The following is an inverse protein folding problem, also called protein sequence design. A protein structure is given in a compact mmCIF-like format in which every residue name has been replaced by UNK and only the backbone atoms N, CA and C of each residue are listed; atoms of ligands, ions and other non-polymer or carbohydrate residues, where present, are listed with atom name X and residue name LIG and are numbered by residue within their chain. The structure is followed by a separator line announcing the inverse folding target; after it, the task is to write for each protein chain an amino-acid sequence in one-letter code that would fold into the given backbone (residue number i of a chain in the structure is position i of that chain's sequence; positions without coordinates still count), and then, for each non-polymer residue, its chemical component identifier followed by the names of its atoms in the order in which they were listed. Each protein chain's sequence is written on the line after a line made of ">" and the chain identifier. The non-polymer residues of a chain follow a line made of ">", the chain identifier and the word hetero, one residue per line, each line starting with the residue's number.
data_IF_021168710827
#
_entry.id   IF_021168710827
#
_cell.length_a   1.000
_cell.length_b   1.000
_cell.length_c   1.000
_cell.angle_alpha   90.00
_cell.angle_beta   90.00
_cell.angle_gamma   90.00
#
_symmetry.space_group_name_H-M   'P 1'
#
loop_
_entity.id
_entity.type
_entity.pdbx_description
1 polymer ?
#
# COMPACT_ATOMS: atom_id res chain seq x y z
N UNK A 1 -11.07 -4.21 -25.20
CA UNK A 1 -10.31 -3.92 -24.47
C UNK A 1 -9.56 -5.42 -24.17
N UNK A 2 -9.85 -6.46 -24.11
CA UNK A 2 -8.67 -7.35 -23.62
C UNK A 2 -7.26 -7.60 -24.29
N UNK A 3 -7.71 -7.74 -25.87
CA UNK A 3 -7.01 -7.85 -26.91
C UNK A 3 -5.81 -6.77 -26.69
N UNK A 4 -6.13 -5.65 -26.75
CA UNK A 4 -5.53 -4.71 -26.94
C UNK A 4 -4.24 -4.60 -25.29
N UNK A 5 -4.64 -4.57 -24.12
CA UNK A 5 -3.96 -5.22 -23.27
C UNK A 5 -2.75 -6.04 -23.45
N UNK A 6 -3.48 -7.13 -23.80
CA UNK A 6 -2.55 -8.80 -24.16
C UNK A 6 -1.51 -7.73 -24.97
N UNK A 7 -1.55 -6.80 -25.67
CA UNK A 7 -0.70 -6.22 -26.68
C UNK A 7 0.17 -5.65 -26.00
N UNK A 8 -0.86 -4.77 -25.45
CA UNK A 8 0.62 -3.56 -24.33
C UNK A 8 1.14 -4.36 -23.45
N UNK A 9 0.57 -5.75 -22.98
CA UNK A 9 1.55 -6.37 -21.50
C UNK A 9 2.27 -7.19 -22.08
N UNK A 10 2.83 -6.96 -23.75
CA UNK A 10 3.81 -7.30 -24.20
C UNK A 10 5.04 -6.69 -25.45
N UNK A 11 3.93 -5.49 -25.52
CA UNK A 11 4.68 -4.24 -26.16
C UNK A 11 5.78 -3.49 -25.71
N UNK A 12 6.64 -3.28 -26.39
CA UNK A 12 8.29 -2.52 -26.14
C UNK A 12 8.31 -1.00 -26.24
N UNK A 13 7.19 -0.92 -27.35
CA UNK A 13 7.29 0.83 -27.58
C UNK A 13 7.28 1.88 -26.46
N UNK A 14 7.99 3.07 -26.26
CA UNK A 14 8.70 3.49 -25.87
C UNK A 14 8.92 4.76 -26.36
N UNK A 15 7.93 5.82 -26.04
CA UNK A 15 8.14 7.52 -26.18
C UNK A 15 9.13 8.30 -25.54
N UNK A 16 8.10 8.36 -23.75
CA UNK A 16 8.91 8.65 -23.05
C UNK A 16 8.30 8.19 -21.44
N UNK A 17 8.68 8.99 -20.38
CA UNK A 17 8.14 8.27 -19.20
C UNK A 17 6.56 8.45 -18.97
N UNK A 18 5.54 9.10 -20.14
CA UNK A 18 4.39 9.50 -19.90
C UNK A 18 3.30 8.87 -20.79
N UNK A 19 4.30 7.99 -21.88
CA UNK A 19 3.44 7.60 -23.14
C UNK A 19 4.33 6.40 -23.34
N UNK A 20 3.66 5.27 -23.79
CA UNK A 20 4.13 4.19 -24.26
C UNK A 20 3.65 2.70 -24.21
N UNK A 21 3.82 1.87 -24.45
CA UNK A 21 3.12 0.28 -24.35
C UNK A 21 3.25 0.39 -22.95
N UNK A 22 4.05 0.53 -22.08
CA UNK A 22 4.19 -0.31 -20.66
C UNK A 22 3.60 0.80 -19.95
N UNK A 23 3.56 2.35 -20.06
CA UNK A 23 2.67 3.16 -19.37
C UNK A 23 1.06 2.99 -19.99
N UNK A 24 0.63 2.65 -21.38
CA UNK A 24 -0.77 3.04 -21.30
C UNK A 24 -0.92 1.66 -20.99
N UNK A 25 -0.74 0.44 -20.67
CA UNK A 25 -0.67 -0.60 -19.70
C UNK A 25 -1.36 -0.70 -18.80
N UNK A 26 -0.30 0.08 -18.05
CA UNK A 26 -0.74 0.52 -16.59
C UNK A 26 -1.72 1.50 -16.08
N UNK A 27 -1.93 2.12 -17.26
CA UNK A 27 -2.81 3.56 -16.72
C UNK A 27 -4.45 2.86 -17.45
N UNK A 28 -4.38 2.07 -18.53
CA UNK A 28 -5.54 1.52 -18.29
C UNK A 28 -5.97 0.38 -17.18
N UNK A 29 -5.45 -0.12 -16.96
CA UNK A 29 -5.36 -1.04 -15.65
C UNK A 29 -5.72 -0.34 -14.12
N UNK A 30 -4.89 1.27 -14.14
CA UNK A 30 -5.47 1.82 -13.25
C UNK A 30 -6.77 2.84 -13.30
N UNK A 31 -7.31 2.89 -14.79
CA UNK A 31 -8.27 3.58 -15.06
C UNK A 31 -9.70 3.01 -14.47
N UNK A 32 -9.73 1.16 -14.65
CA UNK A 32 -10.22 -0.03 -14.59
C UNK A 32 -10.54 0.15 -13.27
N UNK A 33 -9.74 -0.14 -12.20
CA UNK A 33 -9.56 -0.28 -10.71
C UNK A 33 -9.93 1.46 -10.42
N UNK A 34 -10.36 1.94 -10.97
CA UNK A 34 -10.32 3.49 -10.57
C UNK A 34 -11.84 3.38 -10.61
N UNK A 35 -12.70 3.04 -11.74
CA UNK A 35 -14.52 3.05 -12.48
C UNK A 35 -14.87 2.04 -11.29
N UNK A 36 -14.12 0.54 -11.25
CA UNK A 36 -14.77 -0.64 -10.97
C UNK A 36 -14.91 -0.23 -9.02
N UNK A 37 -14.26 0.12 -8.65
CA UNK A 37 -13.81 -0.28 -7.28
C UNK A 37 -14.49 1.27 -6.44
N UNK A 38 -14.00 2.39 -6.99
CA UNK A 38 -14.31 3.75 -6.59
C UNK A 38 -14.96 4.99 -6.79
N UNK A 39 -15.53 4.49 -8.21
CA UNK A 39 -16.71 5.68 -9.00
C UNK A 39 -17.91 5.05 -8.76
N UNK A 40 -18.39 4.22 -8.44
CA UNK A 40 -19.55 3.41 -7.77
C UNK A 40 -20.53 4.17 -7.01
N UNK A 41 -21.47 4.40 -6.70
CA UNK A 41 -22.58 4.83 -5.65
C UNK A 41 -22.43 4.12 -4.23
N UNK A 42 -22.39 3.04 -4.59
CA UNK A 42 -22.03 2.17 -3.47
C UNK A 42 -20.59 1.27 -3.12
N UNK A 43 -19.93 1.43 -3.64
CA UNK A 43 -18.79 0.95 -3.24
C UNK A 43 -18.27 -0.43 -3.08
N UNK A 44 -19.25 -1.36 -4.26
CA UNK A 44 -20.16 -2.66 -3.96
C UNK A 44 -19.21 -3.48 -4.32
N UNK A 45 -18.21 -2.94 -5.02
CA UNK A 45 -16.94 -3.69 -5.77
C UNK A 45 -16.13 -4.06 -4.75
N UNK A 46 -15.82 -3.33 -3.80
CA UNK A 46 -14.73 -3.48 -2.64
C UNK A 46 -15.50 -4.26 -1.23
N UNK A 47 -16.90 -4.65 -1.35
CA UNK A 47 -17.68 -4.70 -0.59
C UNK A 47 -17.09 -6.46 0.57
N UNK A 48 -17.04 -6.53 1.65
CA UNK A 48 -15.78 -7.01 2.20
C UNK A 48 -14.38 -6.95 1.86
N UNK A 49 -13.74 -6.01 1.36
CA UNK A 49 -12.50 -6.02 1.27
C UNK A 49 -11.83 -4.54 1.73
N UNK A 50 -12.89 -3.59 2.73
CA UNK A 50 -12.88 -2.33 3.01
C UNK A 50 -11.62 -2.08 3.75
N UNK A 51 -11.02 -2.63 4.39
CA UNK A 51 -9.83 -2.85 5.03
C UNK A 51 -8.69 -2.88 4.42
N UNK A 52 -8.77 -3.47 3.39
CA UNK A 52 -7.69 -3.51 2.21
C UNK A 52 -7.40 -2.75 0.55
N UNK A 53 -8.68 -2.22 0.98
CA UNK A 53 -9.43 -1.49 -0.90
C UNK A 53 -9.21 -0.10 -0.32
N UNK A 54 -10.00 0.45 0.85
CA UNK A 54 -10.28 1.84 0.83
C UNK A 54 -9.03 2.82 0.98
N UNK A 55 -8.15 2.39 1.60
CA UNK A 55 -6.86 3.11 1.47
C UNK A 55 -6.09 3.52 0.43
N UNK A 56 -6.30 2.73 -0.83
CA UNK A 56 -6.02 2.75 -2.25
C UNK A 56 -6.53 3.83 -2.64
N UNK A 57 -7.68 4.13 -2.40
CA UNK A 57 -8.72 5.10 -2.97
C UNK A 57 -8.32 6.70 -3.23
N UNK A 58 -7.40 7.13 -2.43
CA UNK A 58 -6.66 8.02 -3.09
C UNK A 58 -5.53 8.07 -3.96
N UNK A 59 -5.00 6.52 -4.45
CA UNK A 59 -3.95 6.56 -5.14
C UNK A 59 -4.87 6.62 -6.84
N UNK A 60 -5.64 5.55 -6.44
CA UNK A 60 -6.94 5.95 -7.55
C UNK A 60 -7.59 6.93 -8.46
N UNK A 61 -7.94 7.52 -7.29
CA UNK A 61 -8.71 8.48 -7.84
C UNK A 61 -8.08 9.82 -8.38
N UNK A 62 -6.61 9.74 -7.94
CA UNK A 62 -6.01 10.90 -8.63
C UNK A 62 -5.62 10.78 -10.20
N UNK A 63 -6.30 11.39 -10.84
CA UNK A 63 -6.74 11.51 -12.16
C UNK A 63 -4.95 11.64 -13.08
N UNK A 64 -4.86 10.45 -13.74
CA UNK A 64 -3.75 10.73 -14.96
C UNK A 64 -3.48 11.26 -16.17
N UNK A 65 -4.51 11.82 -16.14
CA UNK A 65 -5.32 12.54 -17.20
C UNK A 65 -5.31 14.10 -16.60
N UNK A 66 -5.14 14.83 -15.46
CA UNK A 66 -4.94 15.89 -15.25
C UNK A 66 -4.25 17.19 -16.48
N UNK A 67 -4.77 17.88 -17.08
CA UNK A 67 -4.29 19.05 -18.15
C UNK A 67 -3.25 19.92 -17.68
N UNK A 68 -2.64 20.01 -16.56
CA UNK A 68 -1.83 20.42 -15.90
C UNK A 68 -0.70 19.50 -14.58
N UNK A 69 -0.69 18.62 -15.17
CA UNK A 69 -0.03 17.40 -14.55
C UNK A 69 0.10 16.09 -15.31
N UNK A 70 1.47 15.77 -15.76
CA UNK A 70 1.34 14.47 -16.15
C UNK A 70 2.12 13.84 -15.65
N UNK A 71 1.44 12.83 -15.37
CA UNK A 71 1.73 11.28 -14.61
C UNK A 71 3.13 10.42 -15.04
N UNK A 72 4.21 10.52 -14.31
CA UNK A 72 5.14 9.45 -15.13
C UNK A 72 4.74 7.97 -14.31
N UNK A 73 5.49 7.01 -15.25
CA UNK A 73 5.79 5.59 -14.64
C UNK A 73 5.86 5.60 -13.67
N UNK A 74 5.38 4.51 -13.02
CA UNK A 74 4.92 4.22 -11.58
C UNK A 74 5.13 5.76 -10.74
N UNK A 75 4.12 6.72 -11.06
CA UNK A 75 3.99 7.80 -9.86
C UNK A 75 3.29 6.98 -8.77
N UNK A 76 2.23 6.41 -8.85
CA UNK A 76 1.39 5.94 -8.14
C UNK A 76 1.77 4.83 -7.04
N UNK A 77 3.14 4.29 -7.51
CA UNK A 77 3.87 3.41 -6.34
C UNK A 77 4.19 4.56 -5.24
N UNK A 78 3.48 4.38 -4.12
CA UNK A 78 3.75 5.10 -2.64
C UNK A 78 3.71 4.10 -1.63
N UNK A 79 4.09 4.32 -0.49
CA UNK A 79 3.98 3.86 0.41
C UNK A 79 2.94 3.05 0.91
N UNK A 80 1.50 3.82 0.67
CA UNK A 80 0.28 3.42 1.12
C UNK A 80 0.01 2.72 -0.23
N UNK A 81 0.45 2.90 -1.34
CA UNK A 81 -0.01 1.77 -2.18
C UNK A 81 1.15 0.60 -2.03
N UNK A 82 1.84 0.15 -1.92
CA UNK A 82 2.81 -0.73 -1.31
C UNK A 82 2.62 -1.27 -0.21
N UNK A 83 1.41 -0.33 0.67
CA UNK A 83 1.25 -1.35 1.99
C UNK A 83 0.30 -2.16 1.90
N UNK A 84 -1.07 -1.52 0.84
CA UNK A 84 -2.48 -2.40 1.26
C UNK A 84 -2.74 -3.37 -0.38
N UNK A 85 -1.95 -2.92 -1.83
CA UNK A 85 -1.84 -3.25 -2.73
C UNK A 85 -1.90 -5.04 -3.12
N UNK A 86 -1.38 -5.79 -2.11
CA UNK A 86 -0.98 -7.13 -2.71
C UNK A 86 -1.96 -7.65 -1.66
N UNK A 87 -2.87 -7.45 -0.42
CA UNK A 87 -3.98 -7.97 0.15
C UNK A 87 -5.26 -7.19 -0.53
N UNK A 88 -5.45 -6.20 -0.87
CA UNK A 88 -6.45 -5.63 -2.13
C UNK A 88 -6.76 -6.54 -2.71
N UNK A 89 -5.87 -6.92 -3.68
CA UNK A 89 -5.65 -7.95 -4.55
C UNK A 89 -5.73 -9.50 -4.49
N UNK A 90 -5.72 -9.58 -2.98
CA UNK A 90 -5.93 -11.21 -2.85
C UNK A 90 -7.14 -10.81 -2.33
N UNK A 91 -7.88 -10.33 -2.16
CA UNK A 91 -9.22 -10.62 -1.64
C UNK A 91 -10.26 -9.82 -2.81
N UNK A 92 -9.61 -9.11 -3.51
CA UNK A 92 -10.78 -9.33 -4.39
C UNK A 92 -10.60 -10.53 -5.90
N UNK A 93 -9.58 -11.05 -5.96
CA UNK A 93 -9.44 -12.80 -6.24
C UNK A 93 -10.37 -13.74 -5.67
N UNK A 94 -10.77 -13.63 -4.40
CA UNK A 94 -11.21 -14.66 -3.43
C UNK A 94 -12.79 -14.10 -3.69
N UNK A 95 -13.25 -13.69 -4.87
CA UNK A 95 -14.31 -13.12 -4.90
C UNK A 95 -14.91 -13.35 -6.50
N UNK A 96 -16.04 -14.27 -6.54
CA UNK A 96 -16.72 -13.88 -7.88
C UNK A 96 -17.10 -12.59 -8.24
N UNK A 97 -16.55 -12.35 -9.83
CA UNK A 97 -17.27 -11.16 -10.23
C UNK A 97 -16.29 -10.18 -9.91
N UNK A 98 -15.21 -10.22 -9.30
CA UNK A 98 -13.70 -9.27 -9.27
C UNK A 98 -12.43 -9.41 -9.30
N UNK A 99 -12.69 -10.87 -9.71
CA UNK A 99 -11.14 -11.39 -9.80
C UNK A 99 -10.27 -11.00 -11.16
N UNK A 100 -10.93 -10.24 -11.87
CA UNK A 100 -9.84 -9.63 -13.25
C UNK A 100 -9.30 -8.46 -12.17
N UNK A 101 -10.04 -7.63 -11.37
CA UNK A 101 -9.61 -6.43 -10.62
C UNK A 101 -8.56 -6.83 -10.01
N UNK A 102 -8.65 -7.86 -8.96
CA UNK A 102 -8.03 -8.59 -8.17
C UNK A 102 -6.12 -8.81 -8.97
N UNK A 103 -6.32 -9.44 -10.35
CA UNK A 103 -5.24 -9.48 -11.38
C UNK A 103 -4.66 -7.86 -11.59
N UNK A 104 -5.47 -7.23 -12.10
CA UNK A 104 -4.70 -5.79 -12.13
C UNK A 104 -4.11 -5.13 -11.22
N UNK A 105 -4.65 -5.59 -9.76
CA UNK A 105 -4.01 -4.96 -8.26
C UNK A 105 -2.63 -5.63 -8.96
N UNK A 106 -2.55 -6.67 -8.62
CA UNK A 106 -1.44 -7.50 -8.60
C UNK A 106 -0.21 -6.98 -9.53
N UNK A 107 -0.57 -7.01 -10.87
CA UNK A 107 0.01 -6.06 -11.68
C UNK A 107 0.85 -4.86 -11.69
N UNK A 108 -0.25 -4.36 -11.26
CA UNK A 108 0.43 -2.78 -10.48
C UNK A 108 1.41 -3.02 -9.43
N UNK A 109 0.91 -3.63 -8.44
CA UNK A 109 1.91 -4.11 -7.31
C UNK A 109 3.12 -4.38 -8.28
N UNK A 110 3.21 -5.52 -8.57
CA UNK A 110 4.23 -6.33 -9.26
C UNK A 110 5.04 -4.98 -9.64
N UNK A 111 4.80 -3.73 -10.83
CA UNK A 111 5.14 -3.25 -11.35
C UNK A 111 5.87 -2.39 -10.55
N UNK A 112 5.17 -1.75 -9.22
CA UNK A 112 6.09 -1.21 -8.08
C UNK A 112 6.91 -1.68 -7.83
N UNK A 113 7.08 -3.27 -7.61
CA UNK A 113 8.07 -3.52 -7.05
C UNK A 113 9.62 -4.45 -7.35
N UNK A 114 9.15 -4.07 -9.08
CA UNK A 114 10.09 -4.32 -10.33
C UNK A 114 10.45 -3.28 -11.11
N UNK A 115 9.91 -2.43 -10.96
CA UNK A 115 10.00 -1.02 -11.74
C UNK A 115 10.67 -1.33 -12.97
N UNK A 116 10.31 -2.00 -14.43
CA UNK A 116 10.79 -2.18 -15.59
C UNK A 116 11.26 -1.57 -16.14
N UNK A 117 12.28 -0.96 -16.67
CA UNK A 117 12.70 -0.13 -17.43
C UNK A 117 12.56 -0.13 -19.05
N UNK A 118 11.39 0.80 -19.62
CA UNK A 118 10.81 0.68 -20.91
C UNK A 118 11.47 1.44 -21.73
N UNK A 119 12.50 2.17 -21.73
CA UNK A 119 13.52 2.37 -22.66
C UNK A 119 14.54 0.77 -23.17
N UNK A 120 14.62 0.41 -22.11
CA UNK A 120 15.46 -0.66 -22.61
C UNK A 120 14.67 -2.03 -22.99
N UNK A 121 13.20 -1.63 -23.04
CA UNK A 121 12.70 -2.79 -23.29
C UNK A 121 11.84 -3.90 -22.67
N UNK A 122 11.79 -3.55 -21.58
CA UNK A 122 11.48 -4.56 -20.66
C UNK A 122 10.06 -4.19 -20.08
N UNK A 123 9.19 -5.11 -19.99
CA UNK A 123 8.35 -5.53 -19.56
C UNK A 123 7.92 -5.71 -17.99
N UNK A 124 6.52 -5.70 -17.89
CA UNK A 124 5.78 -6.27 -16.68
C UNK A 124 5.91 -8.00 -16.84
N UNK A 125 6.57 -8.55 -15.79
CA UNK A 125 6.24 -10.28 -15.24
C UNK A 125 4.15 -10.13 -15.14
N UNK A 126 3.67 -10.92 -15.68
CA UNK A 126 2.60 -10.93 -14.76
C UNK A 126 2.45 -12.07 -13.90
N UNK A 127 2.07 -11.46 -12.55
CA UNK A 127 1.94 -13.07 -11.94
C UNK A 127 0.86 -13.95 -12.56
N UNK A 128 0.15 -13.71 -12.96
CA UNK A 128 -1.26 -14.34 -13.46
C UNK A 128 -1.90 -14.05 -14.63
N UNK A 129 -2.22 -14.15 -15.86
CA UNK A 129 -3.30 -14.41 -16.87
C UNK A 129 -3.66 -12.89 -16.47
N UNK A 130 -3.72 -11.72 -17.34
CA UNK A 130 -4.53 -11.08 -16.73
C UNK A 130 -6.28 -11.09 -16.90
N UNK A 131 -6.78 -12.16 -17.55
CA UNK A 131 -7.96 -12.58 -18.05
C UNK A 131 -8.49 -13.64 -17.17
N UNK A 132 -7.85 -14.16 -16.31
CA UNK A 132 -7.91 -15.60 -15.73
C UNK A 132 -9.05 -15.16 -14.84
N UNK A 133 -10.15 -15.82 -14.67
CA UNK A 133 -11.25 -15.98 -13.69
C UNK A 133 -11.77 -16.83 -12.93
N UNK A 134 -10.44 -18.17 -12.80
CA UNK A 134 -10.33 -18.49 -11.81
C UNK A 134 -9.88 -17.72 -10.06
N UNK A 135 -11.13 -18.15 -9.05
CA UNK A 135 -11.30 -17.65 -8.26
C UNK A 135 -9.37 -18.19 -6.81
N UNK A 136 -8.81 -17.32 -6.14
CA UNK A 136 -7.83 -18.11 -5.72
C UNK A 136 -8.30 -18.61 -4.59
N UNK A 137 -9.10 -19.50 -4.37
CA UNK A 137 -9.28 -20.71 -3.41
C UNK A 137 -7.91 -20.31 -3.01
N UNK A 138 -7.75 -20.43 -1.43
CA UNK A 138 -6.22 -20.63 -1.24
C UNK A 138 -5.93 -21.86 -1.66
N UNK A 139 -4.74 -22.46 -1.96
CA UNK A 139 -4.48 -23.71 -2.36
C UNK A 139 -4.59 -23.83 -4.31
N UNK A 140 -3.41 -23.13 -4.46
CA UNK A 140 -2.47 -24.00 -5.64
C UNK A 140 -1.10 -23.01 -5.91
N UNK A 141 -0.42 -23.64 -5.63
CA UNK A 141 1.18 -23.46 -6.81
C UNK A 141 0.42 -23.70 -8.12
N UNK A 142 0.04 -22.62 -9.22
CA UNK A 142 0.53 -22.75 -10.59
C UNK A 142 1.87 -22.37 -11.00
N UNK A 143 2.96 -23.81 -11.30
CA UNK A 143 4.05 -23.09 -11.73
C UNK A 143 3.54 -23.42 -13.05
N UNK A 144 3.51 -22.56 -13.86
CA UNK A 144 3.49 -22.06 -15.26
C UNK A 144 4.92 -22.53 -15.71
N UNK A 145 4.94 -23.59 -16.39
CA UNK A 145 6.18 -24.12 -17.17
C UNK A 145 5.67 -23.97 -18.62
N UNK A 146 6.56 -23.05 -19.04
CA UNK A 146 6.63 -22.71 -20.40
C UNK A 146 7.33 -23.70 -21.19
N UNK A 147 6.06 -24.52 -22.13
CA UNK A 147 6.65 -25.42 -22.98
C UNK A 147 7.00 -24.53 -24.29
N UNK A 148 8.79 -24.04 -24.26
CA UNK A 148 8.97 -23.58 -25.36
C UNK A 148 9.54 -24.87 -26.67
N UNK A 149 8.62 -24.69 -27.69
CA UNK A 149 8.78 -25.52 -28.74
C UNK A 149 10.25 -24.83 -29.43
N UNK A 150 11.08 -26.11 -29.29
CA UNK A 150 12.35 -26.41 -30.15
C UNK A 150 12.28 -26.59 -31.35
N UNK A 151 12.61 -25.98 -32.43
CA UNK A 151 12.81 -27.03 -33.65
C UNK A 151 14.04 -27.60 -34.00
N UNK A 152 14.34 -28.55 -34.05
CA UNK A 152 15.25 -29.74 -34.25
C UNK A 152 16.15 -29.47 -35.41
N UNK A 153 17.30 -28.94 -35.15
CA UNK A 153 18.26 -29.49 -36.06
C UNK A 153 19.80 -29.81 -35.18
N UNK A 154 20.24 -30.65 -35.17
CA UNK A 154 21.52 -31.33 -34.39
C UNK A 154 22.73 -30.21 -34.41
N UNK A 155 23.50 -30.61 -33.37
CA UNK A 155 24.71 -31.58 -33.43
C UNK A 155 25.93 -30.88 -32.15
N UNK A 156 26.77 -32.30 -31.51
CA UNK A 156 27.21 -32.60 -30.57
C UNK A 156 27.80 -31.42 -29.28
N UNK A 157 27.92 -31.97 -28.18
CA UNK A 157 29.05 -31.27 -27.61
C UNK A 157 28.17 -30.85 -25.81
N UNK A 158 28.73 -31.82 -25.05
CA UNK A 158 28.22 -32.12 -23.65
C UNK A 158 29.11 -30.90 -22.76
N UNK A 159 29.02 -30.31 -21.59
CA UNK A 159 29.36 -29.93 -20.50
C UNK A 159 28.47 -30.08 -19.32
N UNK A 160 28.06 -30.48 -18.57
CA UNK A 160 27.15 -29.91 -17.74
C UNK A 160 27.34 -29.56 -16.82
N UNK A 161 26.33 -28.29 -16.38
CA UNK A 161 26.17 -27.31 -15.81
C UNK A 161 25.30 -27.62 -14.73
N UNK A 162 25.23 -27.79 -13.04
CA UNK A 162 24.44 -27.98 -11.93
C UNK A 162 23.52 -26.35 -12.25
N UNK A 163 22.59 -25.81 -12.50
CA UNK A 163 21.89 -24.87 -12.69
C UNK A 163 21.31 -24.84 -11.14
N UNK A 164 21.86 -24.01 -10.22
CA UNK A 164 20.93 -23.48 -8.61
C UNK A 164 19.69 -23.09 -8.81
N UNK A 165 19.16 -24.07 -8.54
CA UNK A 165 17.86 -23.97 -8.00
C UNK A 165 17.15 -22.47 -7.20
N UNK A 166 17.22 -21.51 -7.96
CA UNK A 166 16.32 -20.01 -7.31
C UNK A 166 15.21 -20.55 -6.76
N UNK A 167 15.20 -20.17 -5.58
CA UNK A 167 14.22 -20.51 -4.87
C UNK A 167 12.93 -19.07 -4.93
N UNK A 168 11.42 -19.43 -4.68
CA UNK A 168 10.52 -18.73 -5.41
C UNK A 168 10.38 -17.55 -4.18
N UNK A 169 9.50 -16.52 -4.48
CA UNK A 169 9.84 -14.95 -3.68
C UNK A 169 9.10 -15.45 -2.23
N UNK A 170 7.66 -16.56 -1.79
CA UNK A 170 7.38 -16.61 -0.82
C UNK A 170 7.87 -17.65 0.13
N UNK A 171 9.22 -18.45 -1.01
CA UNK A 171 9.92 -18.73 0.13
C UNK A 171 11.64 -17.85 0.72
N UNK A 172 11.54 -17.53 0.04
CA UNK A 172 11.94 -15.76 0.31
C UNK A 172 11.82 -14.83 1.60
N UNK A 173 10.51 -14.45 1.28
CA UNK A 173 9.24 -13.57 2.32
C UNK A 173 9.08 -14.42 3.71
N UNK A 174 9.09 -16.40 3.42
CA UNK A 174 8.92 -16.83 4.44
C UNK A 174 10.06 -17.04 5.57
N UNK A 175 11.22 -17.01 4.88
CA UNK A 175 12.33 -16.86 5.69
C UNK A 175 13.09 -15.77 6.25
N UNK A 176 12.90 -14.64 5.39
CA UNK A 176 13.06 -13.38 6.01
C UNK A 176 12.05 -13.12 7.43
N UNK A 177 10.75 -13.18 7.77
CA UNK A 177 10.20 -13.29 9.08
C UNK A 177 10.45 -14.19 10.05
N UNK A 178 11.16 -15.36 10.01
CA UNK A 178 11.47 -16.69 10.63
C UNK A 178 12.66 -16.68 11.54
N UNK A 179 13.75 -15.61 10.06
CA UNK A 179 15.23 -15.45 10.91
C UNK A 179 15.15 -14.29 11.31
N UNK A 180 14.03 -13.12 11.62
CA UNK A 180 14.27 -11.79 12.52
C UNK A 180 13.47 -12.44 13.85
N UNK A 181 12.53 -13.09 13.97
CA UNK A 181 11.73 -13.51 15.28
C UNK A 181 12.73 -14.33 16.15
N UNK A 182 13.17 -15.52 14.81
CA UNK A 182 13.75 -16.74 15.80
C UNK A 182 15.22 -16.06 16.28
N UNK A 183 15.69 -15.13 15.56
CA UNK A 183 16.91 -14.86 15.95
C UNK A 183 17.00 -13.64 17.03
N UNK A 184 15.76 -12.82 17.26
CA UNK A 184 16.11 -12.18 18.37
C UNK A 184 15.82 -12.77 19.81
N UNK A 185 15.07 -13.99 20.19
CA UNK A 185 14.60 -15.04 20.56
C UNK A 185 16.01 -15.57 21.42
N UNK A 186 16.35 -16.15 20.19
CA UNK A 186 17.92 -16.33 20.69
C UNK A 186 18.87 -16.00 21.08
N UNK A 187 18.98 -15.00 20.75
CA UNK A 187 19.97 -14.09 21.02
C UNK A 187 19.48 -12.87 22.41
N UNK A 188 18.10 -13.24 22.51
CA UNK A 188 17.53 -12.34 24.11
C UNK A 188 18.37 -13.47 25.19
N UNK A 189 17.45 -15.30 24.70
CA UNK A 189 17.71 -16.33 25.57
C UNK A 189 19.31 -16.27 25.85
N UNK A 190 20.14 -16.35 25.03
CA UNK A 190 21.36 -16.09 25.64
C UNK A 190 22.18 -14.86 26.52
N UNK A 191 21.53 -13.89 25.84
CA UNK A 191 21.95 -12.44 26.72
C UNK A 191 21.29 -12.83 28.08
N UNK A 192 19.87 -13.39 28.27
CA UNK A 192 19.74 -13.73 29.88
C UNK A 192 20.25 -14.78 30.59
N UNK A 193 20.77 -15.46 29.92
CA UNK A 193 20.96 -17.13 30.59
C UNK A 193 22.95 -16.58 31.05
N UNK A 194 23.44 -15.66 30.30
CA UNK A 194 24.81 -14.78 30.51
C UNK A 194 24.22 -14.14 31.84
N UNK A 195 23.36 -13.39 31.63
CA UNK A 195 23.55 -12.96 32.74
C UNK A 195 22.96 -13.19 34.40
N UNK A 196 22.15 -14.20 34.07
CA UNK A 196 21.57 -14.95 34.91
C UNK A 196 23.15 -16.00 35.71
N UNK A 197 23.77 -16.23 34.88
CA UNK A 197 25.24 -17.07 35.01
C UNK A 197 26.08 -16.00 35.88
N UNK A 198 26.14 -14.54 35.30
CA UNK A 198 27.19 -14.17 36.36
C UNK A 198 26.55 -13.84 37.47
N UNK A 199 25.17 -13.03 37.74
CA UNK A 199 24.30 -13.28 39.39
C UNK A 199 24.54 -14.19 39.94
N UNK A 200 25.13 -15.45 39.49
CA UNK A 200 25.24 -16.66 40.56
C UNK A 200 26.62 -16.69 41.03
N UNK A 201 27.54 -16.09 40.41
CA UNK A 201 29.09 -15.87 40.75
C UNK A 201 29.37 -14.87 41.61
N UNK A 202 28.36 -13.72 41.81
CA UNK A 202 28.31 -12.59 42.46
C UNK A 202 27.74 -13.05 43.94
N UNK A 203 27.92 -14.20 44.45
CA UNK A 203 27.70 -14.60 46.26
C UNK A 203 28.75 -14.92 47.12
N UNK A 204 30.03 -14.40 46.20
CA UNK A 204 31.36 -14.58 47.22
C UNK A 204 32.19 -13.62 46.81
N UNK A 205 32.06 -12.32 47.80
CA UNK A 205 33.26 -11.28 47.48
C UNK A 205 32.56 -9.93 48.18
N UNK A 206 32.68 -9.62 49.15
CA UNK A 206 33.26 -8.15 49.38
C UNK A 206 31.95 -7.32 50.67
N UNK A 207 32.61 -7.87 51.98
CA UNK A 207 31.93 -7.21 53.04
C UNK A 207 32.55 -5.98 52.94
N UNK A 208 31.68 -4.95 53.05
CA UNK A 208 31.58 -3.30 53.68
C UNK A 208 30.31 -3.01 54.46
N UNK A 209 30.50 -3.54 55.74
CA UNK A 209 30.37 -1.99 56.43
C UNK A 209 29.14 -1.08 56.66
N UNK A 210 27.98 -1.33 57.51
CA UNK A 210 27.09 -0.88 58.29
C UNK A 210 27.47 0.39 59.24
N UNK A 211 26.96 1.14 58.74
CA UNK A 211 27.14 2.35 59.93
C UNK A 211 25.24 2.99 60.34
N UNK A 212 25.16 3.38 61.34
CA UNK A 212 23.80 3.26 62.11
C UNK A 212 23.67 5.06 61.82
N UNK A 213 21.96 5.05 62.16
CA UNK A 213 22.04 6.27 62.11
C UNK A 213 21.47 6.90 63.65
N UNK A 214 21.90 8.12 63.60
CA UNK A 214 21.82 8.92 64.66
C UNK A 214 20.88 9.99 64.12
N UNK A 215 19.82 9.79 65.30
CA UNK A 215 18.79 10.83 65.91
C UNK A 215 19.41 11.51 67.04
N UNK A 216 18.67 13.11 66.23
CA UNK A 216 18.48 14.49 67.60
C UNK A 216 18.36 15.82 66.97
N UNK A 217 16.92 15.97 67.36
CA UNK A 217 16.52 17.55 67.43
C UNK A 217 17.02 18.33 68.45
N UNK A 218 16.53 19.37 68.65
CA UNK A 218 15.44 19.99 68.03
C UNK A 218 16.18 21.94 68.04
N UNK A 219 15.29 22.37 67.42
CA UNK A 219 15.16 24.35 67.90
C UNK A 219 15.88 25.20 67.44
N UNK A 220 15.85 26.35 66.58
CA UNK A 220 15.22 27.70 67.14
C UNK A 220 15.58 28.20 65.96
N UNK A 221 14.33 29.00 65.62
CA UNK A 221 13.39 30.29 65.04
C UNK A 221 14.31 31.44 64.50
N UNK A 222 14.20 31.67 63.21
CA UNK A 222 13.80 33.15 63.25
C UNK A 222 13.73 33.83 61.20
N UNK A 223 12.76 33.94 61.09
CA UNK A 223 11.96 35.43 60.17
C UNK A 223 12.74 35.54 58.62
N UNK A 224 11.69 35.95 58.22
CA UNK A 224 12.02 37.16 56.64
C UNK A 224 11.97 36.23 55.23
N UNK A 225 11.31 36.64 54.68
CA UNK A 225 10.28 37.73 54.25
C UNK A 225 9.70 37.50 52.75
N UNK A 226 8.55 37.86 52.18
CA UNK A 226 8.36 38.53 51.56
C UNK A 226 8.77 36.99 49.62
N UNK A 227 8.14 36.64 48.61
CA UNK A 227 6.79 37.12 48.77
C UNK A 227 6.22 36.71 47.06
N UNK A 228 5.30 36.28 46.45
CA UNK A 228 4.52 36.31 45.29
C UNK A 228 3.95 34.63 44.73
N UNK A 229 2.89 34.99 44.40
CA UNK A 229 2.05 33.49 44.50
C UNK A 229 1.80 32.93 43.14
N UNK A 230 1.87 31.45 43.82
CA UNK A 230 1.38 30.85 42.03
C UNK A 230 0.01 30.99 42.11
N UNK A 231 -0.91 31.11 40.76
CA UNK A 231 -2.17 30.98 40.34
C UNK A 231 -2.18 29.80 40.08
N UNK A 232 -3.29 29.20 40.68
CA UNK A 232 -3.62 28.37 39.96
C UNK A 232 -5.22 28.14 39.37
N UNK A 233 -5.60 27.33 38.37
CA UNK A 233 -6.89 26.81 37.84
C UNK A 233 -8.08 28.12 37.30
N UNK A 234 -8.84 27.67 36.11
CA UNK A 234 -10.12 27.36 35.89
C UNK A 234 -10.37 26.72 34.52
N UNK A 235 -10.58 25.67 33.98
CA UNK A 235 -10.95 25.29 33.24
C UNK A 235 -12.83 25.38 32.87
N UNK A 236 -12.79 26.66 32.04
CA UNK A 236 -14.08 26.66 31.36
C UNK A 236 -15.37 25.73 30.10
N UNK A 237 -16.18 25.17 30.35
CA UNK A 237 -16.96 24.48 29.42
C UNK A 237 -17.86 25.67 28.91
N UNK A 238 -17.92 25.42 27.28
CA UNK A 238 -18.67 26.87 26.96
C UNK A 238 -19.58 25.78 25.89
N UNK A 239 -20.75 25.82 26.42
CA UNK A 239 -21.73 25.49 25.49
C UNK A 239 -22.44 26.59 24.95
N UNK A 240 -22.82 26.68 23.13
CA UNK A 240 -24.09 26.81 22.50
C UNK A 240 -24.38 28.27 22.49
N UNK A 241 -24.43 28.72 20.78
CA UNK A 241 -25.39 29.67 19.97
C UNK A 241 -24.61 30.79 20.11
N UNK A 242 -23.90 31.12 18.83
CA UNK A 242 -24.77 32.40 17.94
C UNK A 242 -24.57 32.20 16.70
N UNK A 243 -25.60 32.33 15.57
CA UNK A 243 -25.17 32.26 14.10
C UNK A 243 -24.75 33.86 13.84
N UNK A 244 -23.70 33.56 12.54
CA UNK A 244 -23.21 34.79 11.78
C UNK A 244 -23.67 34.40 10.43
N UNK A 245 -24.94 34.92 9.94
CA UNK A 245 -24.56 35.80 8.42
C UNK A 245 -24.52 34.96 6.88
N UNK A 246 -25.45 34.82 6.25
CA UNK A 246 -25.53 34.31 5.51
C UNK A 246 -25.94 35.49 3.99
N UNK A 247 -24.99 36.03 3.52
CA UNK A 247 -25.05 37.33 2.34
C UNK A 247 -25.75 36.99 1.50
N UNK A 248 -27.00 36.99 0.83
CA UNK A 248 -28.11 36.69 -0.10
C UNK A 248 -27.44 37.92 -1.11
N UNK A 249 -27.52 37.25 -2.52
CA UNK A 249 -27.45 38.28 -3.25
C UNK A 249 -28.88 38.41 -4.15
N UNK A 250 -29.67 39.52 -3.85
CA UNK A 250 -30.83 39.61 -4.83
C UNK A 250 -30.36 39.33 -6.24
N UNK A 251 -30.88 38.94 -7.28
CA UNK A 251 -31.68 39.48 -8.76
C UNK A 251 -33.09 38.90 -9.09
N UNK A 252 -33.89 39.88 -9.01
CA UNK A 252 -35.33 40.33 -9.54
C UNK A 252 -35.70 39.95 -10.58
N UNK A 253 -37.17 39.19 -10.87
CA UNK A 253 -37.61 39.25 -11.45
C UNK A 253 -37.54 39.27 -12.92
N UNK A 254 -38.34 38.68 -14.40
CA UNK A 254 -38.57 38.63 -15.44
C UNK A 254 -39.53 37.26 -16.05
N UNK A 255 -40.43 37.62 -16.23
CA UNK A 255 -41.64 36.52 -16.67
C UNK A 255 -41.80 36.93 -18.46
N UNK A 256 -41.83 35.23 -18.75
CA UNK A 256 -42.41 35.35 -19.89
C UNK A 256 -42.30 33.83 -20.82
N UNK A 257 -43.70 33.32 -20.87
CA UNK A 257 -43.81 33.04 -22.29
C UNK A 257 -43.74 31.26 -22.77
N UNK A 258 -44.82 30.57 -22.51
CA UNK A 258 -44.68 29.23 -23.23
C UNK A 258 -44.67 29.41 -24.52
N UNK A 259 -43.85 28.35 -25.16
CA UNK A 259 -44.15 27.53 -26.65
C UNK A 259 -43.35 27.03 -26.86
N UNK A 260 -44.45 25.26 -27.35
CA UNK A 260 -44.34 24.77 -27.84
C UNK A 260 -43.24 24.57 -29.47
N UNK A 261 -42.46 23.52 -29.51
CA UNK A 261 -42.00 23.30 -31.15
C UNK A 261 -41.29 22.01 -30.65
N UNK A 262 -42.34 21.18 -31.69
CA UNK A 262 -42.29 20.28 -32.70
C UNK A 262 -41.09 20.98 -34.29
N UNK A 263 -40.20 20.15 -34.40
CA UNK A 263 -40.55 19.61 -36.15
C UNK A 263 -39.17 18.88 -36.14
N UNK A 264 -39.25 17.86 -36.79
CA UNK A 264 -38.63 16.88 -37.38
C UNK A 264 -38.10 17.28 -38.90
N UNK A 265 -37.13 16.58 -39.53
CA UNK A 265 -36.75 16.81 -41.38
C UNK A 265 -35.31 17.82 -41.57
N UNK A 266 -34.34 17.06 -42.49
CA UNK A 266 -34.65 15.95 -42.68
C UNK A 266 -32.87 16.28 -43.67
N UNK A 267 -32.14 15.21 -44.04
CA UNK A 267 -30.62 15.59 -45.32
C UNK A 267 -31.00 16.19 -46.21
N UNK A 268 -29.86 16.86 -47.19
CA UNK A 268 -29.29 16.43 -48.24
C UNK A 268 -27.73 16.28 -47.87
#
# INVERSE_FOLDING_TARGET
>A
MKNCLLCESTGTTYLNNHSGDLWDFLFIQKYTLQTCLYDGASETSISGCEDNCLPLRSIFKDLWYKTNHTEELYYYCSDVFTQYASDCATCLRSKSGSVILGNFMDNMDSACETKPNASAGETITLRRPLFDLSTATSNTTSTSTSSATATGTGDNGGRGAASSSSLSTGAKAGIGVGAGVGGLMILGAAAWLLLARRRRGAAQGGAHQYEPPMEQGPASELSYGAGAPVEQVTVKQFGELAAVERTEVELDGGNGGVRRGDNAVELP
#
